data_IF_279159756837
#
_entry.id   IF_279159756837
#
_cell.length_a   1.000
_cell.length_b   1.000
_cell.length_c   1.000
_cell.angle_alpha   90.00
_cell.angle_beta   90.00
_cell.angle_gamma   90.00
#
_symmetry.space_group_name_H-M   'P 1'
#
loop_
_entity.id
_entity.type
_entity.pdbx_description
1 polymer ?
#
# COMPACT_ATOMS: atom_id res chain seq x y z
N UNK A 1 8.22 16.28 10.45
CA UNK A 1 8.52 15.30 11.26
C UNK A 1 7.22 16.03 12.70
N UNK A 2 6.06 16.02 13.24
CA UNK A 2 5.38 16.86 14.12
C UNK A 2 4.54 15.84 14.79
N UNK A 3 4.56 15.38 15.69
CA UNK A 3 3.46 15.04 16.81
C UNK A 3 2.11 15.94 17.11
N UNK A 4 1.38 15.80 16.55
CA UNK A 4 -0.14 15.91 16.73
C UNK A 4 -1.31 15.72 17.61
N UNK A 5 -1.74 15.95 18.36
CA UNK A 5 -3.06 15.78 19.06
C UNK A 5 -4.51 15.85 17.78
N UNK A 6 -4.98 14.94 17.59
CA UNK A 6 -6.15 14.85 16.86
C UNK A 6 -7.69 13.67 16.41
N UNK A 7 -7.98 13.73 15.67
CA UNK A 7 -9.57 13.20 15.27
C UNK A 7 -9.04 12.43 13.74
N UNK A 8 -8.81 11.26 14.06
CA UNK A 8 -8.79 10.25 12.51
C UNK A 8 -10.20 10.16 12.36
N UNK A 9 -11.02 10.31 11.31
CA UNK A 9 -11.95 9.88 10.60
C UNK A 9 -12.18 8.85 9.86
N UNK A 10 -11.77 7.50 9.72
CA UNK A 10 -11.37 6.31 8.72
C UNK A 10 -12.93 6.46 8.12
N UNK A 11 -12.90 6.21 7.09
CA UNK A 11 -14.05 5.37 5.98
C UNK A 11 -13.63 4.61 4.91
N UNK A 12 -14.36 3.85 4.18
CA UNK A 12 -14.34 2.88 3.69
C UNK A 12 -14.95 2.94 2.25
N UNK A 13 -13.81 3.68 1.30
CA UNK A 13 -14.33 3.49 0.05
C UNK A 13 -14.83 2.81 -1.02
N UNK A 14 -15.34 2.09 -2.06
CA UNK A 14 -15.30 1.25 -2.83
C UNK A 14 -14.91 1.65 -4.43
N UNK A 15 -13.69 1.23 -4.69
CA UNK A 15 -13.05 1.73 -6.07
C UNK A 15 -13.02 0.84 -6.99
N UNK A 16 -12.19 1.51 -7.84
CA UNK A 16 -12.04 -0.40 -9.17
C UNK A 16 -11.44 -1.50 -8.35
N UNK A 17 -10.57 -1.75 -7.60
CA UNK A 17 -9.59 -2.43 -7.51
C UNK A 17 -10.10 -3.01 -6.13
N UNK A 18 -11.39 -2.45 -5.75
CA UNK A 18 -11.92 -2.97 -4.47
C UNK A 18 -12.47 -2.09 -3.40
N UNK A 19 -12.49 -2.81 -1.86
CA UNK A 19 -12.54 -1.49 -0.73
C UNK A 19 -11.17 -1.19 -0.78
N UNK A 20 -10.89 0.36 0.17
CA UNK A 20 -9.70 1.36 0.55
C UNK A 20 -10.50 2.03 1.81
N UNK A 21 -9.45 2.17 2.52
CA UNK A 21 -9.95 3.13 3.62
C UNK A 21 -9.52 4.87 3.27
N UNK A 22 -9.99 5.86 3.59
CA UNK A 22 -9.39 6.85 2.84
C UNK A 22 -9.24 7.65 4.87
N UNK A 23 -8.71 8.34 5.22
CA UNK A 23 -8.86 9.02 6.67
C UNK A 23 -8.94 10.70 6.41
N UNK A 24 -9.10 11.14 7.40
CA UNK A 24 -9.58 12.77 7.14
C UNK A 24 -9.12 12.82 9.17
N UNK A 25 -7.92 13.27 9.12
CA UNK A 25 -7.42 14.04 10.44
C UNK A 25 -7.73 15.31 10.31
N UNK A 26 -8.79 15.36 11.48
CA UNK A 26 -8.53 17.02 12.01
C UNK A 26 -7.41 17.13 13.69
N UNK A 27 -6.96 18.29 13.21
CA UNK A 27 -6.13 18.59 14.06
C UNK A 27 -6.17 20.04 14.82
N UNK A 28 -5.10 20.92 15.58
CA UNK A 28 -5.43 21.74 16.05
C UNK A 28 -4.47 22.93 14.80
N UNK A 29 -3.66 22.50 13.79
CA UNK A 29 -3.42 23.12 12.93
C UNK A 29 -3.98 23.08 11.29
N UNK A 30 -4.91 22.37 11.34
CA UNK A 30 -6.20 22.46 10.14
C UNK A 30 -6.62 21.04 10.43
N UNK A 31 -6.81 20.77 8.95
CA UNK A 31 -7.52 19.52 8.31
C UNK A 31 -6.45 18.35 7.64
N UNK A 32 -6.28 17.10 7.30
CA UNK A 32 -5.69 16.48 6.56
C UNK A 32 -5.79 15.22 6.13
N UNK A 33 -6.15 14.83 4.59
CA UNK A 33 -6.37 13.79 4.12
C UNK A 33 -4.87 12.68 4.11
N UNK A 34 -5.41 11.99 4.90
CA UNK A 34 -4.48 11.12 5.00
C UNK A 34 -4.77 9.71 3.95
N UNK A 35 -4.30 9.07 2.83
CA UNK A 35 -4.41 8.04 2.21
C UNK A 35 -3.04 7.19 1.87
N UNK A 36 -2.46 6.88 3.18
CA UNK A 36 -1.65 5.71 3.40
C UNK A 36 -1.78 4.53 3.72
N UNK A 37 -1.05 3.58 2.99
CA UNK A 37 -1.19 1.85 3.37
C UNK A 37 -1.54 1.44 4.57
N UNK A 38 -1.57 2.09 5.49
CA UNK A 38 -1.41 1.36 6.53
C UNK A 38 -3.38 1.67 7.05
N UNK A 39 -3.89 2.69 6.39
CA UNK A 39 -5.23 2.94 6.62
C UNK A 39 -5.92 1.65 6.44
N UNK A 40 -5.59 1.03 5.47
CA UNK A 40 -6.27 -0.16 4.94
C UNK A 40 -6.96 -1.53 5.81
N UNK A 41 -5.93 -1.25 6.52
CA UNK A 41 -6.49 -2.48 8.27
C UNK A 41 -7.65 -2.37 8.98
N UNK A 42 -7.75 -0.75 8.83
CA UNK A 42 -8.56 -0.27 9.99
C UNK A 42 -9.91 -0.43 9.64
N UNK A 43 -11.14 -0.49 10.29
CA UNK A 43 -12.54 -0.42 9.93
C UNK A 43 -12.81 1.23 9.72
N UNK A 44 -14.15 1.38 9.42
CA UNK A 44 -14.52 2.97 9.02
C UNK A 44 -14.95 3.15 10.50
N UNK A 45 -14.85 4.60 11.06
CA UNK A 45 -14.71 4.77 12.42
C UNK A 45 -14.17 6.19 12.99
N UNK A 46 -14.29 7.07 13.89
CA UNK A 46 -13.36 8.06 14.68
C UNK A 46 -12.55 7.50 15.87
N UNK A 47 -11.30 7.81 15.20
CA UNK A 47 -9.90 7.29 15.94
C UNK A 47 -9.89 8.65 17.11
N UNK A 48 -9.32 8.78 18.01
CA UNK A 48 -8.73 9.84 18.80
C UNK A 48 -7.28 9.67 19.21
N UNK A 49 -6.36 10.64 19.28
CA UNK A 49 -5.41 10.08 19.72
C UNK A 49 -3.85 11.46 19.52
N UNK A 50 -2.97 10.99 19.70
CA UNK A 50 -1.68 11.60 18.97
C UNK A 50 -1.25 10.83 17.77
N UNK A 51 -0.78 11.54 16.22
CA UNK A 51 -0.37 11.74 15.37
C UNK A 51 0.91 11.98 15.11
N UNK A 52 1.74 11.25 14.50
CA UNK A 52 2.98 11.38 13.99
C UNK A 52 2.90 11.86 12.82
N UNK A 53 3.06 13.20 12.11
CA UNK A 53 2.70 13.91 10.66
C UNK A 53 4.26 13.89 10.42
N UNK A 54 5.21 12.93 9.59
CA UNK A 54 5.87 12.91 9.20
C UNK A 54 6.21 13.82 7.56
N UNK A 55 5.38 14.25 7.15
CA UNK A 55 4.85 15.36 6.12
C UNK A 55 3.78 16.04 5.47
N UNK A 56 3.68 16.99 5.09
CA UNK A 56 2.29 17.60 4.55
C UNK A 56 2.88 17.78 3.50
N UNK A 57 1.61 17.95 2.67
CA UNK A 57 2.10 18.02 0.87
C UNK A 57 0.34 18.47 0.48
N UNK A 58 1.09 19.17 -0.48
CA UNK A 58 -0.59 19.22 -1.91
C UNK A 58 -0.44 18.07 -2.45
N UNK A 59 -1.75 17.70 -2.58
CA UNK A 59 -1.87 16.85 -3.74
C UNK A 59 -3.11 16.94 -4.84
N UNK A 60 -3.23 16.41 -6.17
CA UNK A 60 -4.07 17.03 -7.05
C UNK A 60 -3.92 15.61 -8.09
N UNK A 61 -5.79 15.68 -8.03
CA UNK A 61 -5.59 14.28 -9.06
C UNK A 61 -7.04 15.28 -10.26
N UNK A 62 -7.00 14.59 -11.19
CA UNK A 62 -8.13 15.06 -12.03
C UNK A 62 -9.45 13.85 -11.57
N UNK A 63 -11.02 13.72 -11.39
CA UNK A 63 -11.88 13.17 -11.31
C UNK A 63 -13.34 13.84 -11.98
N UNK A 64 -13.74 12.86 -12.30
CA UNK A 64 -15.46 13.44 -13.25
C UNK A 64 -15.49 14.83 -13.88
N UNK A 65 -14.17 14.83 -14.41
CA UNK A 65 -13.65 16.14 -15.26
C UNK A 65 -13.36 17.59 -14.47
N UNK A 66 -12.97 17.38 -12.84
CA UNK A 66 -12.68 18.15 -12.16
C UNK A 66 -11.57 18.44 -11.70
N UNK A 67 -10.71 18.98 -11.76
CA UNK A 67 -9.66 19.51 -10.56
C UNK A 67 -9.47 19.07 -9.19
N UNK A 68 -9.33 18.21 -8.74
CA UNK A 68 -9.09 18.20 -7.03
C UNK A 68 -8.35 18.07 -6.61
N UNK A 69 -7.64 19.13 -5.80
CA UNK A 69 -6.40 19.84 -4.99
C UNK A 69 -7.36 19.74 -3.24
N UNK A 70 -5.98 18.68 -2.50
CA UNK A 70 -6.06 18.16 -1.32
C UNK A 70 -5.12 18.97 -0.62
N UNK A 71 -5.17 18.93 0.76
CA UNK A 71 -4.05 19.09 1.65
C UNK A 71 -3.76 17.50 2.08
N UNK A 72 -2.73 16.77 1.58
CA UNK A 72 -2.64 15.55 2.25
C UNK A 72 -1.93 15.49 3.30
N UNK A 73 -1.75 14.20 4.02
CA UNK A 73 -0.51 14.36 5.06
C UNK A 73 -0.13 12.75 5.31
N UNK A 74 1.16 12.96 5.33
CA UNK A 74 1.87 11.49 6.02
C UNK A 74 1.84 11.03 7.16
N UNK A 75 1.16 9.90 7.86
CA UNK A 75 1.67 9.76 8.98
C UNK A 75 2.70 8.60 9.13
N UNK A 76 2.81 8.28 10.43
CA UNK A 76 4.22 7.34 10.94
C UNK A 76 3.28 6.73 12.26
N UNK A 77 3.77 6.74 13.04
CA UNK A 77 2.86 6.75 14.18
C UNK A 77 1.59 6.82 14.57
N UNK A 78 0.64 6.66 15.24
CA UNK A 78 -0.49 6.65 15.65
C UNK A 78 -0.82 6.12 16.78
N UNK A 79 -0.79 6.78 17.79
CA UNK A 79 -1.38 6.68 19.27
C UNK A 79 -2.69 6.97 19.83
N UNK A 80 -3.56 5.76 19.73
CA UNK A 80 -4.92 6.16 19.95
C UNK A 80 -5.17 6.11 20.91
N UNK A 81 -6.34 6.79 21.50
CA UNK A 81 -7.35 6.41 23.07
C UNK A 81 -7.38 4.86 23.07
N UNK A 82 -7.69 3.71 23.80
CA UNK A 82 -8.08 2.82 24.23
C UNK A 82 -9.92 3.03 23.84
N UNK A 83 -10.79 4.18 23.68
CA UNK A 83 -12.04 4.58 23.16
C UNK A 83 -12.20 5.35 21.96
N UNK A 84 -10.95 4.71 21.38
CA UNK A 84 -10.72 5.28 19.94
C UNK A 84 -11.83 5.05 18.74
N UNK A 85 -12.83 4.26 19.35
CA UNK A 85 -14.17 4.32 18.28
C UNK A 85 -15.14 5.16 18.85
N UNK A 86 -15.38 6.33 18.74
CA UNK A 86 -16.62 7.21 19.06
C UNK A 86 -17.56 7.35 17.63
N UNK A 87 -18.64 6.70 18.10
CA UNK A 87 -19.70 6.39 16.65
C UNK A 87 -20.66 8.00 16.99
N UNK A 88 -19.96 8.54 16.44
CA UNK A 88 -20.36 10.22 16.07
C UNK A 88 -20.61 9.93 14.60
N UNK A 89 -22.61 10.31 14.52
CA UNK A 89 -23.46 10.30 13.50
C UNK A 89 -23.01 11.16 12.37
N UNK A 90 -22.12 12.24 12.73
CA UNK A 90 -21.74 13.35 11.99
C UNK A 90 -20.39 13.58 11.70
N UNK A 91 -19.47 12.44 11.27
CA UNK A 91 -18.03 12.57 10.85
C UNK A 91 -17.95 13.51 9.58
N UNK A 92 -16.98 14.26 9.22
CA UNK A 92 -16.82 15.28 8.09
C UNK A 92 -17.24 14.44 6.90
N UNK A 93 -17.71 15.32 5.87
CA UNK A 93 -18.11 14.72 4.49
C UNK A 93 -16.68 14.24 3.38
N UNK A 94 -16.72 12.81 3.39
CA UNK A 94 -15.90 12.67 2.56
C UNK A 94 -16.67 12.73 0.94
N UNK A 95 -16.21 12.74 -0.05
CA UNK A 95 -16.93 12.74 -1.31
C UNK A 95 -16.72 11.20 -1.82
N UNK A 96 -17.95 10.90 -2.18
CA UNK A 96 -18.24 9.54 -2.96
C UNK A 96 -17.56 9.27 -4.35
N UNK A 97 -16.92 10.20 -5.01
CA UNK A 97 -16.38 10.16 -6.48
C UNK A 97 -14.85 10.51 -5.83
N UNK A 98 -13.83 10.12 -4.31
CA UNK A 98 -12.51 10.03 -4.29
C UNK A 98 -12.16 8.84 -5.00
N UNK A 99 -10.76 9.24 -5.53
CA UNK A 99 -10.34 8.62 -6.31
C UNK A 99 -8.93 7.36 -5.49
N UNK A 100 -9.16 6.44 -5.99
CA UNK A 100 -8.62 4.90 -5.13
C UNK A 100 -7.07 5.22 -5.18
N UNK A 101 -6.17 5.48 -3.68
CA UNK A 101 -4.85 5.30 -4.19
C UNK A 101 -4.33 4.24 -5.08
N UNK A 102 -4.42 3.31 -4.93
CA UNK A 102 -3.89 2.77 -6.10
C UNK A 102 -4.13 3.09 -7.54
N UNK A 103 -4.92 3.66 -8.10
CA UNK A 103 -5.37 4.23 -9.28
C UNK A 103 -4.64 5.29 -9.43
N UNK A 104 -4.32 6.40 -7.96
CA UNK A 104 -3.71 7.20 -8.08
C UNK A 104 -2.00 7.16 -8.20
N UNK A 105 -1.34 6.21 -7.63
CA UNK A 105 -0.37 5.25 -7.56
C UNK A 105 0.03 5.01 -9.42
N UNK A 106 -0.60 4.35 -9.48
CA UNK A 106 -0.57 4.00 -10.57
C UNK A 106 -0.58 4.63 -12.35
N UNK A 107 -1.42 5.84 -11.73
CA UNK A 107 -1.62 7.10 -12.42
C UNK A 107 -0.31 7.43 -13.40
N UNK A 108 -0.18 7.54 -14.66
CA UNK A 108 1.42 7.97 -15.09
C UNK A 108 1.43 9.68 -14.76
N UNK A 109 2.52 9.78 -14.05
CA UNK A 109 3.44 10.58 -13.57
C UNK A 109 2.76 12.09 -14.69
N UNK A 110 2.34 13.01 -14.21
CA UNK A 110 2.38 14.31 -14.98
C UNK A 110 3.92 14.80 -16.22
N UNK A 111 3.37 14.37 -17.28
CA UNK A 111 4.05 14.94 -17.93
C UNK A 111 5.41 15.74 -17.86
N UNK A 112 6.73 15.79 -17.13
CA UNK A 112 7.29 16.51 -16.95
C UNK A 112 7.95 17.46 -18.21
N UNK A 113 8.02 18.70 -17.92
CA UNK A 113 7.82 19.38 -19.40
C UNK A 113 9.30 19.18 -19.88
N UNK A 114 9.09 18.80 -21.40
CA UNK A 114 10.34 18.54 -22.16
C UNK A 114 11.13 19.40 -21.49
N UNK A 115 12.77 19.04 -21.60
CA UNK A 115 13.99 19.62 -21.30
C UNK A 115 14.39 20.47 -22.68
N UNK A 116 15.28 21.65 -23.11
CA UNK A 116 14.94 22.47 -24.23
C UNK A 116 15.95 21.37 -25.06
N UNK A 117 15.60 21.34 -26.17
CA UNK A 117 16.47 20.25 -26.89
C UNK A 117 18.09 20.47 -27.18
N UNK A 118 18.48 19.63 -27.09
CA UNK A 118 20.12 19.95 -27.70
C UNK A 118 19.98 19.90 -29.09
N UNK A 119 21.11 20.24 -29.74
CA UNK A 119 21.45 20.00 -30.73
C UNK A 119 22.25 19.10 -31.63
N UNK A 120 21.49 18.44 -32.80
CA UNK A 120 22.13 17.62 -33.60
C UNK A 120 22.25 17.93 -35.13
N UNK A 121 22.81 17.21 -36.15
CA UNK A 121 23.37 15.80 -35.85
C UNK A 121 25.00 15.42 -36.87
N UNK A 122 24.94 14.17 -36.53
CA UNK A 122 26.20 14.00 -37.26
C UNK A 122 25.76 12.30 -37.76
N UNK A 123 25.88 12.06 -38.97
CA UNK A 123 25.97 10.46 -39.08
C UNK A 123 27.59 10.55 -40.45
N UNK A 124 27.23 8.99 -40.61
CA UNK A 124 26.76 7.73 -39.94
C UNK A 124 28.18 6.26 -39.99
N UNK A 125 27.82 5.34 -40.00
CA UNK A 125 28.24 3.98 -40.56
C UNK A 125 28.05 2.61 -39.96
N UNK A 126 27.50 1.92 -40.55
CA UNK A 126 27.52 0.32 -40.85
C UNK A 126 27.07 -0.58 -41.59
N UNK A 127 27.29 -1.94 -41.83
CA UNK A 127 27.49 -2.83 -40.69
C UNK A 127 28.76 -3.99 -41.31
N UNK A 128 29.56 -5.19 -41.19
CA UNK A 128 28.15 -6.14 -41.28
C UNK A 128 28.68 -7.38 -40.15
N UNK A 129 27.88 -7.87 -40.40
CA UNK A 129 28.00 -9.56 -39.47
C UNK A 129 28.58 -10.67 -40.80
N UNK A 130 27.80 -12.35 -40.21
CA UNK A 130 28.10 -13.04 -39.36
C UNK A 130 29.15 -14.11 -39.65
N UNK A 131 29.01 -15.87 -39.55
CA UNK A 131 27.96 -16.76 -38.99
C UNK A 131 28.45 -17.32 -37.86
N UNK A 132 27.72 -18.82 -38.18
CA UNK A 132 28.28 -20.23 -37.79
C UNK A 132 28.37 -20.34 -36.19
N UNK A 133 27.38 -21.75 -35.24
CA UNK A 133 27.14 -22.85 -36.01
C UNK A 133 27.84 -24.22 -35.40
N UNK A 134 27.35 -25.22 -35.02
CA UNK A 134 27.99 -26.75 -34.38
C UNK A 134 28.32 -26.53 -32.82
N UNK A 135 28.54 -27.41 -32.16
CA UNK A 135 27.90 -28.69 -32.09
C UNK A 135 27.50 -29.27 -30.46
N UNK A 136 27.15 -30.74 -30.68
CA UNK A 136 26.35 -31.16 -29.32
C UNK A 136 28.01 -31.70 -28.94
N UNK A 137 27.87 -32.35 -27.09
CA UNK A 137 28.18 -33.21 -26.54
C UNK A 137 27.39 -33.82 -25.03
N UNK A 138 28.17 -35.03 -25.06
CA UNK A 138 27.18 -35.76 -24.27
C UNK A 138 28.05 -36.23 -22.88
N UNK A 139 27.23 -35.78 -21.23
CA UNK A 139 28.00 -37.57 -20.83
C UNK A 139 29.15 -37.13 -20.00
N UNK A 140 29.21 -38.16 -19.06
CA UNK A 140 28.15 -38.51 -17.60
C UNK A 140 28.77 -38.75 -16.09
N UNK A 141 27.55 -38.18 -15.20
CA UNK A 141 27.56 -39.07 -13.95
C UNK A 141 28.83 -38.17 -13.37
N UNK A 142 28.75 -38.58 -11.53
CA UNK A 142 27.50 -39.43 -11.11
C UNK A 142 27.37 -38.87 -9.73
N UNK A 143 26.64 -39.20 -9.26
CA UNK A 143 26.24 -38.85 -7.28
C UNK A 143 25.60 -37.66 -6.82
N UNK A 144 24.25 -38.05 -6.39
CA UNK A 144 24.05 -37.50 -4.90
C UNK A 144 23.58 -36.18 -4.62
N UNK A 145 22.70 -35.67 -3.59
CA UNK A 145 22.20 -36.38 -2.67
C UNK A 145 20.43 -36.02 -3.27
N UNK A 146 19.51 -37.05 -2.87
CA UNK A 146 17.88 -37.24 -3.18
C UNK A 146 17.90 -36.72 -1.62
N UNK A 147 17.00 -35.50 -1.23
CA UNK A 147 16.07 -35.39 0.06
C UNK A 147 15.43 -34.34 -0.46
N UNK A 148 13.93 -35.48 -0.60
CA UNK A 148 12.95 -34.78 -0.06
C UNK A 148 12.09 -33.57 -0.44
N UNK A 149 12.21 -33.60 -2.00
CA UNK A 149 11.34 -32.69 -2.79
C UNK A 149 9.91 -33.42 -2.73
N UNK A 150 9.39 -33.67 -1.57
CA UNK A 150 7.85 -34.33 -1.70
C UNK A 150 6.72 -33.10 -1.71
N UNK A 151 6.01 -33.12 -2.65
CA UNK A 151 5.48 -32.54 -2.80
C UNK A 151 4.51 -31.67 -2.23
N UNK A 152 4.64 -30.61 -1.73
CA UNK A 152 4.47 -29.40 -0.87
C UNK A 152 3.58 -28.46 -1.82
N UNK A 153 2.23 -28.43 -1.66
CA UNK A 153 1.38 -28.15 -1.97
C UNK A 153 1.42 -26.30 -1.98
N UNK A 154 1.68 -25.39 -2.73
CA UNK A 154 1.80 -24.21 -2.55
C UNK A 154 1.24 -23.62 -1.73
N UNK A 155 1.16 -23.29 -0.36
CA UNK A 155 0.28 -22.94 0.38
C UNK A 155 0.18 -21.16 0.36
N UNK A 156 -1.32 -20.70 -0.61
CA UNK A 156 -1.05 -19.20 -0.94
C UNK A 156 -1.21 -18.42 0.54
N UNK A 157 -0.72 -18.66 1.35
CA UNK A 157 -0.90 -18.10 2.88
C UNK A 157 0.25 -17.70 2.80
N UNK A 158 1.31 -19.02 2.50
CA UNK A 158 2.81 -18.66 2.90
C UNK A 158 3.54 -17.34 2.05
N UNK A 159 3.40 -17.80 0.36
CA UNK A 159 3.38 -16.71 -0.16
C UNK A 159 3.41 -15.49 0.05
N UNK A 160 1.85 -15.13 0.17
CA UNK A 160 1.02 -13.90 0.47
C UNK A 160 1.99 -13.23 1.82
N UNK A 161 1.71 -13.78 3.31
CA UNK A 161 2.59 -13.63 4.35
C UNK A 161 4.44 -13.46 3.91
N UNK A 162 4.89 -14.71 3.54
CA UNK A 162 6.03 -14.51 3.71
C UNK A 162 7.09 -15.11 4.68
N UNK A 163 7.92 -13.92 5.19
CA UNK A 163 8.33 -13.99 6.54
C UNK A 163 7.17 -14.15 8.16
N UNK A 164 5.98 -13.64 7.61
CA UNK A 164 5.32 -13.54 8.35
C UNK A 164 4.52 -15.06 8.86
N UNK A 165 4.62 -16.12 8.17
CA UNK A 165 4.13 -17.23 8.26
C UNK A 165 5.08 -18.47 8.50
N UNK A 166 4.57 -18.95 9.40
CA UNK A 166 2.93 -19.46 10.36
C UNK A 166 2.43 -18.12 10.73
N UNK A 167 1.52 -18.01 10.92
CA UNK A 167 0.73 -16.78 11.55
C UNK A 167 0.39 -17.39 12.88
N UNK A 168 0.62 -16.40 13.60
CA UNK A 168 0.53 -16.19 15.43
C UNK A 168 -0.34 -15.95 16.36
N UNK A 169 -0.54 -16.24 17.27
CA UNK A 169 -2.00 -15.45 17.81
C UNK A 169 -2.19 -13.73 17.84
N UNK A 170 -0.73 -13.02 17.60
CA UNK A 170 -0.86 -11.92 16.80
C UNK A 170 -0.20 -11.70 15.93
N UNK A 171 -0.30 -10.88 15.02
CA UNK A 171 0.26 -10.25 13.75
C UNK A 171 0.21 -9.13 13.76
N UNK A 172 1.57 -8.55 13.76
CA UNK A 172 1.59 -6.85 13.11
C UNK A 172 2.26 -7.13 11.15
N UNK A 173 1.23 -6.58 10.25
CA UNK A 173 1.70 -6.43 8.93
C UNK A 173 2.70 -4.90 8.84
N UNK A 174 3.68 -4.95 8.17
CA UNK A 174 4.95 -3.91 7.22
C UNK A 174 3.66 -3.18 6.72
N UNK A 175 3.29 -2.05 6.88
CA UNK A 175 2.49 -0.97 5.70
C UNK A 175 3.62 0.09 5.04
N UNK A 176 5.03 -0.66 5.00
CA UNK A 176 6.10 0.17 3.71
C UNK A 176 5.72 -0.71 2.77
N UNK A 177 5.40 -2.37 2.46
CA UNK A 177 5.53 -2.93 1.28
C UNK A 177 4.41 -2.58 0.47
N UNK A 178 4.11 -2.53 -1.14
CA UNK A 178 3.27 -2.47 -2.08
C UNK A 178 2.07 -2.59 -1.33
N UNK A 179 1.20 -1.49 -1.83
CA UNK A 179 -0.04 -1.54 -1.32
C UNK A 179 -1.34 -2.59 -1.61
N UNK A 180 -1.02 -2.93 -3.14
CA UNK A 180 -1.80 -4.13 -3.23
C UNK A 180 -1.57 -5.14 -2.52
N UNK A 181 -0.44 -5.50 -2.20
CA UNK A 181 0.14 -7.17 -1.59
C UNK A 181 -0.27 -6.82 0.05
N UNK A 182 -0.29 -5.43 0.60
CA UNK A 182 -1.15 -4.90 1.79
C UNK A 182 -2.77 -5.16 2.09
N UNK A 183 -3.05 -4.89 1.09
CA UNK A 183 -4.78 -5.29 0.97
C UNK A 183 -5.04 -6.05 0.80
N UNK A 184 -4.07 -6.96 -0.02
CA UNK A 184 -4.25 -8.65 -0.07
C UNK A 184 -4.01 -9.17 1.07
N UNK A 185 -3.17 -8.87 2.03
CA UNK A 185 -2.56 -9.32 4.18
C UNK A 185 -3.51 -8.93 4.49
N UNK A 186 -4.07 -8.39 4.59
CA UNK A 186 -5.10 -7.55 5.44
C UNK A 186 -6.32 -7.80 5.12
N UNK A 187 -6.92 -8.42 3.74
CA UNK A 187 -8.38 -9.25 3.37
C UNK A 187 -8.30 -10.55 4.05
N UNK A 188 -6.66 -10.82 3.30
CA UNK A 188 -6.90 -12.56 4.06
C UNK A 188 -6.77 -12.59 5.61
N UNK A 189 -6.37 -11.89 6.27
CA UNK A 189 -6.49 -11.95 7.70
C UNK A 189 -8.02 -11.75 8.76
N UNK A 190 -9.07 -11.00 7.93
CA UNK A 190 -10.00 -11.01 7.51
C UNK A 190 -10.81 -11.83 7.46
N UNK A 191 -10.85 -12.78 6.06
CA UNK A 191 -11.30 -14.25 5.96
C UNK A 191 -10.86 -15.04 7.14
N UNK A 192 -9.57 -15.47 7.61
CA UNK A 192 -8.79 -16.27 8.66
C UNK A 192 -9.64 -15.65 10.08
N UNK A 193 -10.53 -14.63 10.22
CA UNK A 193 -11.27 -14.68 11.68
C UNK A 193 -10.44 -13.95 12.52
N UNK A 194 -9.20 -13.05 12.00
CA UNK A 194 -8.49 -12.15 12.40
C UNK A 194 -9.13 -10.45 13.33
N UNK A 195 -8.78 -10.29 14.00
CA UNK A 195 -9.17 -9.14 14.11
C UNK A 195 -8.31 -7.75 14.56
N UNK A 196 -8.55 -6.68 13.61
CA UNK A 196 -7.21 -5.46 13.95
C UNK A 196 -7.97 -5.16 15.31
N UNK A 197 -6.73 -4.92 16.27
CA UNK A 197 -7.02 -3.66 17.36
C UNK A 197 -5.96 -2.22 17.50
N UNK A 198 -7.38 -1.56 16.83
CA UNK A 198 -6.46 -0.10 16.44
C UNK A 198 -5.46 0.69 17.38
N UNK A 199 -6.00 0.30 18.94
CA UNK A 199 -4.46 1.00 19.60
C UNK A 199 -2.96 0.13 19.98
N UNK A 200 -3.03 -1.06 19.45
CA UNK A 200 -1.40 -1.16 19.49
C UNK A 200 -1.29 -1.81 18.00
N UNK A 201 -2.11 -1.56 16.84
CA UNK A 201 -1.71 -1.77 15.70
C UNK A 201 -1.46 -3.13 15.26
N UNK A 202 -2.35 -4.32 15.51
CA UNK A 202 -1.87 -5.54 15.88
C UNK A 202 -3.34 -6.47 15.48
N UNK A 203 -2.96 -7.42 14.59
CA UNK A 203 -3.93 -8.32 14.55
C UNK A 203 -3.76 -9.26 15.33
N UNK A 204 -4.76 -9.66 16.39
CA UNK A 204 -5.24 -10.90 16.69
C UNK A 204 -6.29 -12.21 16.28
N UNK A 205 -5.78 -13.19 16.25
CA UNK A 205 -6.75 -14.40 16.08
C UNK A 205 -8.31 -14.54 16.66
N UNK A 206 -9.12 -14.66 16.34
CA UNK A 206 -10.17 -15.13 16.89
C UNK A 206 -10.42 -16.37 17.66
N UNK A 207 -10.11 -16.49 18.83
CA UNK A 207 -10.43 -17.93 19.97
C UNK A 207 -11.35 -18.42 19.95
#
# INVERSE_FOLDING_TARGET
MIKIPGRLTVRTIHGRNGPFNVGRLAASIGEFVIKDPQLDQFSEGVFEGEFLLLEIRPASYFAGGRLVVEVRAKVGEMLLTEDGMLVTQHGPRFDSAEMDPLEEEAAPAPPVPPAPPAPWPGEPMAPPAPPSQVDAGEGPGPQASETHAAGREANPDAELFGLLWPLGQSVKLDPTVDRALFRRQVSRLKELGYRFQAPTQTWQAAA
#
